data_IF_530867849118
#
_entry.id   IF_530867849118
#
_cell.length_a   1.000
_cell.length_b   1.000
_cell.length_c   1.000
_cell.angle_alpha   90.00
_cell.angle_beta   90.00
_cell.angle_gamma   90.00
#
_symmetry.space_group_name_H-M   'P 1'
#
loop_
_entity.id
_entity.type
_entity.pdbx_description
1 polymer ?
#
# COMPACT_ATOMS: atom_id res chain seq x y z
N UNK A 1 -20.10 -18.26 -5.88
CA UNK A 1 -20.02 -17.36 -6.85
C UNK A 1 -19.84 -17.32 -8.34
N UNK A 2 -20.58 -16.31 -8.59
CA UNK A 2 -20.40 -15.98 -10.10
C UNK A 2 -19.22 -14.79 -10.69
N UNK A 3 -18.40 -14.17 -10.23
CA UNK A 3 -17.58 -13.34 -10.57
C UNK A 3 -16.24 -13.13 -10.10
N UNK A 4 -14.67 -13.30 -10.42
CA UNK A 4 -13.54 -13.38 -9.76
C UNK A 4 -13.91 -12.13 -8.76
N UNK A 5 -14.92 -10.90 -8.91
CA UNK A 5 -14.89 -9.65 -7.76
C UNK A 5 -15.35 -10.23 -7.02
N UNK A 6 -16.07 -11.22 -6.85
CA UNK A 6 -16.89 -11.52 -5.54
C UNK A 6 -15.65 -12.45 -4.11
N UNK A 7 -14.69 -12.92 -5.33
CA UNK A 7 -13.07 -12.97 -4.47
C UNK A 7 -12.41 -11.90 -3.99
N UNK A 8 -12.68 -10.83 -4.05
CA UNK A 8 -12.04 -9.59 -3.47
C UNK A 8 -12.49 -9.28 -2.23
N UNK A 9 -11.34 -9.58 -1.22
CA UNK A 9 -11.70 -9.33 0.55
C UNK A 9 -11.47 -10.65 1.15
N UNK A 10 -12.37 -10.68 2.10
CA UNK A 10 -12.10 -12.33 3.30
C UNK A 10 -10.97 -12.87 3.24
N UNK A 11 -9.87 -11.97 2.91
CA UNK A 11 -8.39 -12.32 3.08
C UNK A 11 -7.98 -13.19 4.54
N UNK A 12 -7.63 -14.09 4.06
CA UNK A 12 -6.56 -14.65 5.84
C UNK A 12 -6.04 -13.76 6.81
N UNK A 13 -6.10 -14.16 8.32
CA UNK A 13 -5.79 -13.60 9.23
C UNK A 13 -4.51 -15.06 9.80
N UNK A 14 -2.93 -14.98 9.66
CA UNK A 14 -2.42 -15.43 10.68
C UNK A 14 -1.88 -14.83 11.91
N UNK A 15 -1.72 -15.42 12.99
CA UNK A 15 -0.33 -15.51 13.57
C UNK A 15 0.97 -15.87 13.60
N UNK A 16 1.53 -15.52 13.35
CA UNK A 16 2.69 -15.45 13.58
C UNK A 16 3.71 -16.15 13.98
N UNK A 17 4.11 -17.06 14.55
CA UNK A 17 4.66 -17.82 15.10
C UNK A 17 6.19 -18.11 14.72
N UNK A 18 7.13 -16.62 15.06
CA UNK A 18 8.43 -16.16 14.96
C UNK A 18 9.08 -16.29 15.88
N UNK A 19 10.29 -16.38 16.19
CA UNK A 19 11.59 -16.27 16.97
C UNK A 19 11.76 -14.50 17.67
N UNK A 20 10.90 -13.92 16.36
CA UNK A 20 11.16 -12.32 16.64
C UNK A 20 10.04 -11.61 17.32
N UNK A 21 8.83 -12.41 17.77
CA UNK A 21 7.84 -12.20 19.07
C UNK A 21 8.09 -12.35 19.89
N UNK A 22 7.97 -11.62 20.89
CA UNK A 22 8.29 -11.07 22.17
C UNK A 22 7.37 -12.27 22.49
N UNK A 23 8.10 -13.22 23.91
CA UNK A 23 7.02 -14.40 24.76
C UNK A 23 5.67 -13.52 25.45
N UNK A 24 4.76 -13.80 24.92
CA UNK A 24 3.66 -13.30 25.45
C UNK A 24 2.99 -12.68 24.99
N UNK A 25 3.46 -11.93 24.04
CA UNK A 25 2.80 -11.25 22.47
C UNK A 25 2.36 -11.78 21.31
N UNK A 26 1.61 -11.51 20.59
CA UNK A 26 0.40 -12.20 19.33
C UNK A 26 1.22 -11.10 18.41
N UNK A 27 1.62 -11.81 17.10
CA UNK A 27 1.47 -10.66 15.83
C UNK A 27 0.74 -11.39 14.73
N UNK A 28 -0.58 -10.40 14.44
CA UNK A 28 -1.39 -11.12 13.73
C UNK A 28 -1.36 -10.53 12.20
N UNK A 29 -1.14 -11.06 10.96
CA UNK A 29 -1.04 -10.66 9.62
C UNK A 29 -2.51 -10.80 8.82
N UNK A 30 -2.81 -9.82 8.74
CA UNK A 30 -4.00 -9.92 7.83
C UNK A 30 -3.04 -9.98 5.52
N UNK A 31 -3.08 -11.03 5.53
CA UNK A 31 -2.70 -11.26 4.22
C UNK A 31 -3.38 -10.71 2.79
N UNK A 32 -3.12 -9.62 2.30
CA UNK A 32 -4.35 -9.25 1.51
C UNK A 32 -3.51 -9.14 -0.26
N UNK A 33 -2.36 -10.31 0.00
CA UNK A 33 -1.86 -11.21 -1.18
C UNK A 33 -2.99 -12.28 -1.81
N UNK A 34 -3.81 -12.18 -0.65
CA UNK A 34 -4.86 -13.60 -1.39
C UNK A 34 -6.03 -12.82 -2.01
N UNK A 35 -5.83 -11.61 -2.45
CA UNK A 35 -6.79 -10.95 -3.65
C UNK A 35 -6.33 -11.80 -4.63
N UNK A 36 -7.17 -11.58 -6.14
CA UNK A 36 -7.04 -12.10 -7.00
C UNK A 36 -5.80 -11.40 -8.01
N UNK A 37 -5.43 -10.71 -7.57
CA UNK A 37 -4.38 -10.27 -8.14
C UNK A 37 -3.12 -9.39 -7.01
N UNK A 38 -3.21 -10.34 -5.84
CA UNK A 38 -2.29 -10.46 -5.09
C UNK A 38 -2.30 -9.25 -4.25
N UNK A 39 -3.15 -8.33 -4.24
CA UNK A 39 -2.89 -6.89 -3.49
C UNK A 39 -4.25 -6.57 -2.77
N UNK A 40 -3.67 -5.50 -1.89
CA UNK A 40 -5.36 -4.53 -1.02
C UNK A 40 -5.49 -3.87 -2.64
N UNK A 41 -5.02 -3.16 -3.49
CA UNK A 41 -5.67 -2.68 -4.69
C UNK A 41 -6.42 -3.29 -4.90
N UNK A 42 -6.75 -4.30 -5.16
CA UNK A 42 -8.18 -4.98 -6.13
C UNK A 42 -9.26 -4.59 -4.98
N UNK A 43 -9.46 -4.14 -4.01
CA UNK A 43 -10.33 -3.73 -3.22
C UNK A 43 -10.44 -2.12 -3.18
N UNK A 44 -9.32 -1.12 -3.22
CA UNK A 44 -9.34 0.54 -3.54
C UNK A 44 -9.70 0.69 -5.08
N UNK A 45 -9.50 -0.56 -6.18
CA UNK A 45 -10.00 -0.42 -7.41
C UNK A 45 -11.43 -0.53 -7.49
N UNK A 46 -11.99 -1.50 -6.78
CA UNK A 46 -13.23 -2.04 -6.82
C UNK A 46 -14.12 -1.27 -6.52
N UNK A 47 -13.73 -0.24 -5.08
CA UNK A 47 -14.43 0.64 -4.87
C UNK A 47 -14.84 1.99 -5.45
N UNK A 48 -13.41 2.49 -6.27
CA UNK A 48 -13.08 3.88 -6.77
C UNK A 48 -14.33 3.63 -8.19
N UNK A 49 -14.32 2.16 -8.74
CA UNK A 49 -15.66 1.60 -9.88
C UNK A 49 -16.66 1.55 -9.22
N UNK A 50 -17.15 0.76 -8.56
CA UNK A 50 -18.18 0.93 -8.35
C UNK A 50 -18.87 1.92 -7.80
N UNK A 51 -18.29 3.10 -6.84
CA UNK A 51 -18.80 4.63 -6.28
C UNK A 51 -18.81 5.09 -7.78
N UNK A 52 -18.07 5.52 -8.93
CA UNK A 52 -18.54 5.88 -10.34
C UNK A 52 -19.50 5.39 -10.93
N UNK A 53 -19.29 4.31 -11.00
CA UNK A 53 -20.93 3.55 -11.84
C UNK A 53 -22.65 4.26 -11.37
N UNK A 54 -22.40 4.21 -9.79
CA UNK A 54 -23.22 4.05 -8.77
C UNK A 54 -23.84 5.93 -9.08
N UNK A 55 -22.52 6.75 -9.18
CA UNK A 55 -23.04 8.26 -8.91
C UNK A 55 -23.08 8.69 -10.76
N UNK A 56 -22.58 8.02 -11.57
CA UNK A 56 -22.82 8.06 -12.96
C UNK A 56 -22.00 8.51 -13.28
N UNK A 57 -20.30 9.09 -12.75
CA UNK A 57 -19.13 9.22 -13.11
C UNK A 57 -18.91 8.31 -14.88
N UNK A 58 -18.97 6.84 -14.20
CA UNK A 58 -18.59 6.01 -15.32
C UNK A 58 -20.05 5.28 -15.74
N UNK A 59 -20.04 5.25 -17.26
CA UNK A 59 -20.79 4.36 -17.38
C UNK A 59 -20.76 3.00 -17.68
N UNK A 60 -21.74 2.19 -17.93
CA UNK A 60 -21.67 0.65 -18.09
C UNK A 60 -20.47 0.78 -19.42
N UNK A 61 -20.04 0.02 -19.59
CA UNK A 61 -18.80 0.04 -20.87
C UNK A 61 -18.17 1.10 -20.94
N UNK A 62 -18.02 1.98 -19.98
CA UNK A 62 -17.26 3.71 -20.33
C UNK A 62 -15.47 2.71 -20.21
N UNK A 63 -14.81 4.14 -20.40
CA UNK A 63 -13.67 3.77 -20.20
C UNK A 63 -13.22 4.39 -18.94
N UNK A 64 -11.70 3.91 -18.30
CA UNK A 64 -11.32 4.47 -17.16
C UNK A 64 -10.12 4.39 -17.10
N UNK A 65 -9.36 5.60 -17.11
CA UNK A 65 -8.25 5.86 -17.73
C UNK A 65 -6.87 6.36 -15.96
N UNK A 66 -6.07 5.49 -15.97
CA UNK A 66 -5.02 5.94 -14.56
C UNK A 66 -3.53 5.86 -14.63
N UNK A 67 -3.03 6.70 -13.32
CA UNK A 67 -1.54 6.90 -13.90
C UNK A 67 -1.33 6.22 -13.08
N UNK A 68 -0.83 4.62 -13.11
CA UNK A 68 -0.21 4.00 -12.16
C UNK A 68 0.69 2.86 -12.87
N UNK A 69 1.84 2.69 -12.23
CA UNK A 69 2.83 1.84 -12.61
C UNK A 69 3.09 0.15 -11.78
N UNK A 70 1.96 0.25 -11.03
CA UNK A 70 2.15 -0.92 -9.75
C UNK A 70 0.26 -1.96 -9.99
N UNK A 71 0.07 -2.36 -8.53
CA UNK A 71 -0.72 -2.58 -8.25
C UNK A 71 -1.86 -2.46 -8.71
N UNK A 72 -2.73 -0.90 -8.64
CA UNK A 72 -3.87 -0.73 -9.19
C UNK A 72 -4.09 -0.80 -10.28
N UNK A 73 -3.08 -0.51 -11.62
CA UNK A 73 -2.93 -1.26 -12.35
C UNK A 73 -3.86 -2.22 -13.03
N UNK A 74 -3.16 -3.34 -12.12
CA UNK A 74 -3.58 -4.88 -12.40
C UNK A 74 -4.90 -4.76 -11.76
N UNK A 75 -5.06 -4.26 -10.69
CA UNK A 75 -6.84 -4.07 -10.31
C UNK A 75 -7.50 -3.88 -11.37
N UNK A 76 -7.31 -2.59 -12.14
CA UNK A 76 -8.38 -1.55 -12.96
C UNK A 76 -8.79 -2.76 -13.88
N UNK A 77 -7.32 -3.03 -15.15
CA UNK A 77 -7.50 -3.83 -15.89
C UNK A 77 -8.37 -5.81 -15.63
N UNK A 78 -8.37 -6.07 -14.96
CA UNK A 78 -8.89 -7.05 -13.99
C UNK A 78 -10.13 -6.82 -13.80
N UNK A 79 -10.53 -5.47 -12.86
CA UNK A 79 -11.86 -5.09 -13.32
C UNK A 79 -12.55 -4.93 -14.05
N UNK A 80 -12.21 -4.03 -14.90
CA UNK A 80 -12.58 -3.59 -16.38
C UNK A 80 -13.04 -4.32 -17.60
N UNK A 81 -11.57 -5.86 -17.81
CA UNK A 81 -12.54 -7.15 -17.97
C UNK A 81 -13.83 -7.84 -17.94
N UNK A 82 -13.57 -8.08 -16.50
CA UNK A 82 -14.93 -8.68 -15.82
C UNK A 82 -15.95 -8.12 -15.83
N UNK A 83 -16.14 -6.29 -15.87
CA UNK A 83 -17.01 -5.82 -15.93
C UNK A 83 -17.49 -5.17 -17.23
N UNK A 84 -16.79 -5.68 -18.14
CA UNK A 84 -16.93 -5.22 -19.73
C UNK A 84 -16.32 -3.66 -20.06
N UNK A 85 -15.61 -2.89 -18.84
CA UNK A 85 -14.88 -1.53 -19.03
C UNK A 85 -14.05 -1.48 -20.01
N UNK A 86 -13.44 -0.61 -21.02
CA UNK A 86 -12.20 -0.28 -21.05
C UNK A 86 -11.31 0.30 -20.27
N UNK A 87 -10.16 -0.20 -20.14
CA UNK A 87 -8.61 0.76 -18.97
C UNK A 87 -7.89 1.05 -20.34
N UNK A 88 -7.45 2.10 -19.74
CA UNK A 88 -5.98 2.72 -20.32
C UNK A 88 -5.44 2.98 -19.05
N UNK A 89 -3.96 2.32 -18.93
CA UNK A 89 -3.12 2.73 -17.73
C UNK A 89 -2.39 3.43 -18.26
N UNK A 90 -1.71 4.77 -18.01
CA UNK A 90 -0.72 5.17 -18.24
C UNK A 90 0.70 5.28 -17.16
N UNK A 91 1.77 5.25 -18.27
CA UNK A 91 2.99 4.33 -17.73
C UNK A 91 4.03 5.37 -18.04
N UNK A 92 5.24 5.06 -17.12
CA UNK A 92 6.71 5.87 -17.70
C UNK A 92 7.99 4.21 -18.02
N UNK A 93 9.05 4.49 -18.68
CA UNK A 93 9.64 3.40 -18.81
C UNK A 93 9.95 3.10 -17.42
N UNK A 94 9.76 3.10 -16.23
CA UNK A 94 10.09 2.74 -15.19
C UNK A 94 9.72 1.48 -14.67
N UNK A 95 8.52 1.44 -15.32
CA UNK A 95 7.22 0.59 -15.04
C UNK A 95 7.87 -1.30 -15.37
N UNK A 96 7.89 -1.92 -15.13
CA UNK A 96 8.57 -3.50 -15.23
C UNK A 96 7.39 -3.71 -16.17
N UNK A 97 8.22 -4.62 -17.17
CA UNK A 97 7.77 -5.50 -18.24
C UNK A 97 6.93 -6.51 -17.62
N UNK A 98 6.72 -7.27 -16.38
CA UNK A 98 6.00 -7.95 -15.79
C UNK A 98 4.29 -7.23 -15.88
N UNK A 99 4.77 -5.96 -15.43
CA UNK A 99 3.21 -5.23 -15.18
C UNK A 99 2.61 -4.71 -16.43
N UNK A 100 3.67 -4.27 -17.27
CA UNK A 100 2.87 -3.87 -18.36
C UNK A 100 2.02 -5.28 -19.39
N UNK A 101 3.01 -6.65 -19.03
CA UNK A 101 2.28 -7.41 -19.88
C UNK A 101 0.87 -8.08 -18.63
N UNK A 102 0.99 -7.91 -17.51
CA UNK A 102 -0.37 -8.27 -16.86
C UNK A 102 -1.24 -7.07 -17.12
N UNK A 103 -1.12 -6.67 -17.75
CA UNK A 103 -2.41 -5.26 -17.95
C UNK A 103 -2.68 -5.23 -18.94
N UNK A 104 -1.94 -5.66 -20.02
CA UNK A 104 -2.11 -6.35 -21.66
C UNK A 104 -2.45 -7.65 -21.55
N UNK A 105 -2.68 -8.77 -20.99
CA UNK A 105 -3.44 -9.78 -20.54
C UNK A 105 -5.01 -9.64 -20.23
N UNK A 106 -4.97 -8.77 -19.43
CA UNK A 106 -6.52 -8.67 -19.11
C UNK A 106 -6.95 -7.49 -19.94
N UNK A 107 -6.20 -7.02 -21.18
CA UNK A 107 -6.87 -6.42 -22.49
C UNK A 107 -7.17 -4.76 -22.16
N UNK A 108 -6.38 -4.45 -20.95
CA UNK A 108 -5.85 -2.80 -20.84
C UNK A 108 -4.81 -2.53 -21.92
N UNK A 109 -5.14 -0.94 -22.62
CA UNK A 109 -4.44 -0.14 -23.18
C UNK A 109 -3.28 0.19 -22.48
N UNK A 110 -2.19 -0.13 -22.78
CA UNK A 110 -0.65 1.07 -22.48
C UNK A 110 -0.61 2.26 -22.80
N UNK A 111 -0.31 3.04 -22.34
CA UNK A 111 0.02 4.48 -22.78
C UNK A 111 1.48 4.65 -22.07
N UNK A 112 2.21 4.98 -22.88
CA UNK A 112 3.16 4.70 -22.14
C UNK A 112 4.23 6.79 -22.39
N UNK A 113 4.34 7.57 -21.37
CA UNK A 113 4.79 9.01 -21.10
C UNK A 113 6.34 8.47 -21.41
N UNK A 114 7.43 8.78 -22.45
CA UNK A 114 8.52 8.89 -22.52
C UNK A 114 9.62 10.32 -22.34
N UNK A 115 8.80 11.02 -22.01
CA UNK A 115 9.60 12.19 -21.82
C UNK A 115 9.19 12.81 -20.68
N UNK A 116 10.23 12.68 -19.67
CA UNK A 116 9.79 13.08 -18.69
C UNK A 116 9.58 14.95 -17.82
N UNK A 117 9.04 15.10 -17.02
CA UNK A 117 9.03 16.59 -16.82
C UNK A 117 9.73 17.54 -16.85
N UNK A 118 10.05 18.72 -16.44
CA UNK A 118 10.83 19.88 -16.27
C UNK A 118 11.92 19.51 -15.54
N UNK A 119 11.55 18.94 -14.05
CA UNK A 119 12.15 18.51 -12.88
C UNK A 119 12.64 16.90 -13.32
N UNK A 120 13.03 16.64 -14.33
CA UNK A 120 13.66 14.95 -14.26
C UNK A 120 12.47 14.15 -13.87
N UNK A 121 11.54 14.09 -13.66
CA UNK A 121 10.51 13.32 -12.92
C UNK A 121 9.40 12.61 -13.90
N UNK A 122 8.48 11.71 -13.79
CA UNK A 122 7.32 10.86 -15.41
C UNK A 122 6.25 11.37 -14.29
N UNK A 123 6.22 11.63 -12.87
CA UNK A 123 4.52 11.78 -12.36
C UNK A 123 4.06 12.89 -12.74
N UNK A 124 4.04 14.15 -12.83
CA UNK A 124 3.45 15.58 -13.41
C UNK A 124 3.22 15.24 -14.75
N UNK A 125 4.22 14.52 -15.62
CA UNK A 125 4.02 14.02 -17.37
C UNK A 125 2.61 13.56 -17.11
N UNK A 126 3.05 11.91 -16.78
CA UNK A 126 1.70 11.30 -16.53
C UNK A 126 0.58 11.49 -16.30
N UNK A 127 0.24 12.58 -15.16
CA UNK A 127 -0.94 13.41 -15.23
C UNK A 127 -1.51 13.98 -15.73
N UNK A 128 -0.35 14.90 -16.53
CA UNK A 128 -1.00 15.81 -18.02
C UNK A 128 -1.11 14.99 -18.80
N UNK A 129 -0.64 13.66 -18.86
CA UNK A 129 -1.41 12.66 -20.32
C UNK A 129 -2.46 11.89 -19.66
N UNK A 130 -2.88 12.07 -18.25
CA UNK A 130 -4.33 11.23 -18.54
C UNK A 130 -5.19 12.67 -18.61
N UNK A 131 -5.12 13.76 -18.38
CA UNK A 131 -5.84 15.13 -18.76
C UNK A 131 -5.72 14.96 -19.83
N UNK A 132 -4.75 14.79 -20.76
CA UNK A 132 -5.24 15.28 -22.13
C UNK A 132 -6.03 13.69 -22.80
N UNK A 133 -5.93 12.21 -22.21
CA UNK A 133 -6.62 11.32 -22.70
C UNK A 133 -8.30 11.28 -22.36
N UNK A 134 -8.35 11.95 -21.10
CA UNK A 134 -9.56 12.69 -20.58
C UNK A 134 -10.78 13.57 -21.66
N UNK A 135 -9.55 14.37 -22.48
CA UNK A 135 -10.30 14.83 -23.31
C UNK A 135 -10.33 14.40 -24.39
N UNK A 136 -8.98 13.40 -24.91
CA UNK A 136 -9.53 12.76 -25.99
C UNK A 136 -10.52 11.37 -25.65
N UNK A 137 -11.27 10.74 -24.65
CA UNK A 137 -12.11 9.97 -24.57
C UNK A 137 -13.25 10.67 -23.68
N UNK A 138 -14.35 11.63 -24.32
CA UNK A 138 -15.34 12.07 -23.42
C UNK A 138 -16.45 11.24 -22.76
N UNK A 139 -16.55 11.54 -21.49
CA UNK A 139 -17.24 10.67 -20.66
C UNK A 139 -16.02 9.31 -20.03
N UNK A 140 -14.74 9.35 -20.31
CA UNK A 140 -13.84 8.75 -19.48
C UNK A 140 -14.01 8.65 -17.96
N UNK A 141 -13.54 7.95 -17.22
CA UNK A 141 -13.42 8.29 -15.34
C UNK A 141 -11.74 8.20 -15.30
N UNK A 142 -11.72 9.12 -14.59
CA UNK A 142 -10.41 9.00 -14.17
C UNK A 142 -10.07 8.75 -12.18
N UNK A 143 -10.37 7.40 -12.13
CA UNK A 143 -10.23 7.27 -10.31
C UNK A 143 -9.53 7.92 -9.59
N UNK A 144 -8.24 8.81 -10.06
CA UNK A 144 -7.39 9.37 -9.19
C UNK A 144 -7.66 8.60 -7.50
N UNK A 145 -6.47 7.87 -7.40
CA UNK A 145 -6.28 7.11 -6.19
C UNK A 145 -5.86 8.04 -4.94
N UNK A 146 -5.36 9.17 -5.48
CA UNK A 146 -4.78 9.81 -4.39
C UNK A 146 -5.56 11.06 -3.82
N UNK A 147 -6.17 11.20 -4.56
CA UNK A 147 -7.23 12.68 -4.01
C UNK A 147 -8.83 12.15 -3.99
N UNK A 148 -9.15 11.03 -4.72
CA UNK A 148 -10.57 10.69 -4.55
C UNK A 148 -10.76 9.69 -3.20
N UNK A 149 -12.08 10.34 -2.65
CA UNK A 149 -12.37 10.05 -1.02
C UNK A 149 -12.68 8.88 -1.35
N UNK A 150 -13.50 8.70 -2.57
CA UNK A 150 -13.77 6.79 -2.33
C UNK A 150 -12.96 6.10 -2.20
N UNK A 151 -11.45 6.36 -2.43
CA UNK A 151 -10.24 5.15 -1.81
C UNK A 151 -10.96 5.49 -0.47
N UNK A 152 -10.87 6.14 0.49
CA UNK A 152 -10.21 5.51 2.03
C UNK A 152 -12.31 5.34 2.30
N UNK A 153 -12.99 5.86 2.09
CA UNK A 153 -14.20 5.42 1.95
C UNK A 153 -14.54 4.00 1.87
N UNK A 154 -14.23 3.34 0.72
CA UNK A 154 -14.22 1.98 0.53
C UNK A 154 -13.88 0.81 1.53
N UNK A 155 -12.76 1.24 2.10
CA UNK A 155 -12.26 0.87 3.10
C UNK A 155 -12.62 0.76 4.46
N UNK A 156 -13.32 1.78 4.95
CA UNK A 156 -13.89 2.62 5.83
C UNK A 156 -15.04 1.57 5.89
N UNK A 157 -15.77 1.65 4.86
CA UNK A 157 -17.11 0.91 4.72
C UNK A 157 -17.22 -0.68 4.76
N UNK A 158 -16.05 -0.91 4.08
CA UNK A 158 -16.14 -2.76 4.05
C UNK A 158 -15.24 -3.41 4.37
N UNK A 159 -13.85 -2.89 3.80
CA UNK A 159 -12.89 -3.41 3.99
C UNK A 159 -12.62 -3.47 5.95
N UNK A 160 -12.85 -2.25 7.14
CA UNK A 160 -12.48 -1.88 8.26
C UNK A 160 -13.28 -3.54 8.67
N UNK A 161 -14.52 -4.07 8.09
CA UNK A 161 -15.47 -5.04 9.10
C UNK A 161 -14.66 -6.53 9.25
N UNK A 162 -14.02 -6.54 7.94
CA UNK A 162 -13.06 -7.90 8.43
C UNK A 162 -11.82 -8.03 9.55
N UNK A 163 -11.34 -6.51 9.83
CA UNK A 163 -10.47 -6.38 10.93
C UNK A 163 -10.90 -6.51 12.09
N UNK A 164 -12.47 -5.89 12.16
CA UNK A 164 -13.17 -6.12 13.34
C UNK A 164 -13.86 -7.58 13.85
N UNK A 165 -13.09 -8.43 13.35
CA UNK A 165 -13.69 -10.17 13.41
C UNK A 165 -12.82 -10.61 14.64
N UNK A 166 -11.50 -9.80 14.66
CA UNK A 166 -10.34 -10.41 15.87
C UNK A 166 -9.67 -9.06 16.95
N UNK A 167 -9.76 -9.51 17.73
CA UNK A 167 -9.39 -8.92 19.48
C UNK A 167 -7.71 -8.57 19.23
N UNK A 168 -7.33 -7.40 19.27
CA UNK A 168 -6.10 -6.78 18.93
C UNK A 168 -5.75 -5.66 19.52
N UNK A 169 -4.86 -4.98 20.09
CA UNK A 169 -4.48 -3.52 20.72
C UNK A 169 -4.31 -2.06 19.72
N UNK A 170 -3.59 -2.95 19.07
CA UNK A 170 -3.05 -1.75 17.97
C UNK A 170 -3.29 -2.46 16.21
N UNK A 171 -3.85 -1.55 15.36
CA UNK A 171 -3.66 -2.06 14.29
C UNK A 171 -2.50 -1.33 13.36
N UNK A 172 -1.73 -2.13 12.51
CA UNK A 172 -0.58 -1.45 11.98
C UNK A 172 -0.45 -1.40 10.10
N UNK A 173 0.08 -0.85 9.23
CA UNK A 173 -0.31 -0.66 8.10
C UNK A 173 0.56 0.50 7.82
N UNK A 174 1.00 0.53 6.38
CA UNK A 174 1.65 1.35 5.34
C UNK A 174 1.11 2.45 4.89
N UNK A 175 1.60 3.47 4.77
CA UNK A 175 1.00 4.69 4.00
C UNK A 175 1.87 4.64 2.39
N UNK A 176 1.16 5.25 1.55
CA UNK A 176 1.29 5.75 -0.17
C UNK A 176 0.39 6.77 -0.34
N UNK A 177 -0.67 6.48 -0.70
CA UNK A 177 -1.92 7.01 -0.92
C UNK A 177 -2.88 7.58 0.08
N UNK A 178 -2.23 6.85 1.20
CA UNK A 178 -3.23 7.02 2.37
C UNK A 178 -4.56 5.82 2.53
N UNK A 179 -5.46 6.05 1.67
CA UNK A 179 -6.27 5.29 1.65
C UNK A 179 -6.77 4.52 2.28
N UNK A 180 -6.03 3.15 2.37
CA UNK A 180 -6.51 1.97 2.50
C UNK A 180 -6.39 1.85 4.47
N UNK A 181 -5.31 2.77 4.75
CA UNK A 181 -5.17 3.07 6.25
C UNK A 181 -6.13 3.52 7.15
N UNK A 182 -6.04 4.75 6.25
CA UNK A 182 -7.15 6.11 6.55
C UNK A 182 -8.67 5.85 6.94
N UNK A 183 -9.12 4.58 6.04
CA UNK A 183 -10.30 3.99 5.80
C UNK A 183 -10.67 2.78 7.02
N UNK A 184 -9.58 1.82 7.29
CA UNK A 184 -9.76 0.88 8.00
C UNK A 184 -9.70 1.76 9.15
N UNK A 185 -8.77 2.23 9.36
CA UNK A 185 -8.32 3.26 10.91
C UNK A 185 -9.15 4.15 11.35
N UNK A 186 -10.45 4.70 10.33
CA UNK A 186 -11.29 5.56 10.55
C UNK A 186 -12.74 4.47 11.04
N UNK A 187 -12.92 3.49 10.24
CA UNK A 187 -14.02 2.25 10.29
C UNK A 187 -13.73 1.50 11.53
N UNK A 188 -12.45 1.18 12.11
CA UNK A 188 -12.19 0.78 13.46
C UNK A 188 -12.30 1.60 14.25
N UNK A 189 -11.66 2.54 14.68
CA UNK A 189 -11.99 3.41 15.25
C UNK A 189 -13.44 4.05 16.06
N UNK A 190 -13.98 3.45 14.76
CA UNK A 190 -15.78 4.30 14.84
C UNK A 190 -16.49 3.10 16.06
N UNK A 191 -16.25 1.53 15.90
CA UNK A 191 -16.36 0.74 16.81
C UNK A 191 -15.80 0.71 17.91
N UNK A 192 -14.44 0.60 18.01
CA UNK A 192 -13.35 0.28 18.99
C UNK A 192 -12.36 1.48 18.77
N UNK A 193 -13.07 2.50 19.41
CA UNK A 193 -11.79 3.59 19.54
C UNK A 193 -10.59 3.50 20.38
N UNK A 194 -10.38 2.06 21.21
CA UNK A 194 -9.58 1.85 22.30
C UNK A 194 -8.04 1.44 21.19
N UNK A 195 -8.49 1.12 20.00
CA UNK A 195 -7.77 0.59 19.06
C UNK A 195 -6.56 1.33 18.61
N UNK A 196 -5.36 1.63 18.98
CA UNK A 196 -4.40 2.43 18.76
C UNK A 196 -3.82 1.88 17.10
N UNK A 197 -3.58 2.93 15.80
CA UNK A 197 -3.29 2.76 15.02
C UNK A 197 -1.79 3.33 14.56
N UNK A 198 -0.80 2.43 14.09
CA UNK A 198 0.40 2.85 13.81
C UNK A 198 0.69 2.91 12.36
N UNK A 199 0.78 3.85 11.88
CA UNK A 199 1.14 4.07 10.47
C UNK A 199 2.54 4.01 9.93
N UNK A 200 3.30 2.87 9.12
CA UNK A 200 4.36 3.11 9.18
C UNK A 200 5.05 3.74 7.33
N UNK A 201 6.13 4.17 7.21
CA UNK A 201 5.93 4.34 6.19
C UNK A 201 7.52 4.86 5.49
N UNK A 202 8.49 4.50 4.66
CA UNK A 202 9.40 4.32 4.18
C UNK A 202 10.68 5.31 4.71
N UNK A 203 11.79 5.58 4.96
CA UNK A 203 12.51 6.74 5.18
C UNK A 203 12.80 7.53 3.79
N UNK A 204 12.58 8.50 4.17
CA UNK A 204 12.62 9.26 2.70
C UNK A 204 11.23 9.77 1.87
N UNK A 205 10.05 8.98 2.26
CA UNK A 205 8.97 9.35 1.65
C UNK A 205 8.45 11.00 2.63
N UNK A 206 7.67 11.53 2.26
CA UNK A 206 6.89 12.86 2.57
C UNK A 206 5.17 12.21 2.82
N UNK A 207 5.18 10.95 2.61
CA UNK A 207 3.53 10.95 2.57
C UNK A 207 3.07 11.10 3.96
N UNK A 208 3.49 10.84 4.90
CA UNK A 208 3.30 11.29 6.99
C UNK A 208 4.30 12.39 7.31
N UNK A 209 5.26 13.38 5.95
CA UNK A 209 5.53 14.47 6.28
C UNK A 209 6.69 14.56 6.11
N UNK A 210 7.39 15.60 6.08
CA UNK A 210 9.20 15.88 6.10
C UNK A 210 9.10 15.51 4.62
N UNK A 211 10.88 15.79 4.24
CA UNK A 211 11.60 16.10 3.15
C UNK A 211 11.60 14.62 1.99
N UNK A 212 11.49 15.02 0.76
CA UNK A 212 11.53 13.69 0.45
C UNK A 212 12.88 13.75 -0.21
N UNK A 213 13.33 12.12 0.02
CA UNK A 213 14.59 11.83 -0.58
C UNK A 213 14.32 9.93 -1.31
N UNK A 214 15.24 10.01 -2.02
CA UNK A 214 15.11 8.39 -2.76
C UNK A 214 15.23 7.29 -1.71
N UNK A 215 14.23 6.10 -1.93
CA UNK A 215 14.29 5.16 -1.25
C UNK A 215 13.80 4.39 -2.26
N UNK A 216 14.28 2.59 -2.15
CA UNK A 216 14.06 1.83 -3.04
C UNK A 216 12.71 1.08 -3.18
N UNK A 217 11.95 1.03 -1.90
CA UNK A 217 10.78 0.41 -1.60
C UNK A 217 9.61 0.46 -2.74
N UNK A 218 8.92 -0.26 -3.12
CA UNK A 218 7.39 0.06 -4.15
C UNK A 218 6.64 -0.27 -2.95
N UNK A 219 5.55 0.55 -3.35
CA UNK A 219 4.38 0.41 -2.86
C UNK A 219 3.97 0.94 -1.35
N UNK A 220 4.97 1.53 -1.06
CA UNK A 220 4.74 2.56 0.02
C UNK A 220 5.81 3.67 0.00
N UNK A 221 5.26 4.63 0.71
CA UNK A 221 5.54 5.96 0.39
C UNK A 221 5.43 6.97 -0.86
N UNK A 222 5.42 8.14 -0.87
CA UNK A 222 5.26 9.18 -1.60
C UNK A 222 6.47 10.59 -1.55
N UNK A 223 6.18 11.19 -2.81
CA UNK A 223 7.35 12.21 -2.69
C UNK A 223 6.07 13.42 -2.27
N UNK A 224 4.78 13.34 -1.92
CA UNK A 224 4.05 14.18 -1.24
C UNK A 224 2.84 13.49 -0.45
N UNK A 225 2.25 14.87 0.25
CA UNK A 225 0.91 13.98 1.05
C UNK A 225 -0.33 13.79 0.28
N UNK A 226 -0.25 12.65 0.02
CA UNK A 226 -1.89 12.09 -0.69
C UNK A 226 -3.30 13.06 0.32
N UNK A 227 -4.43 13.33 -0.95
CA UNK A 227 -5.46 14.48 0.39
C UNK A 227 -6.24 12.97 1.01
N UNK A 228 -6.09 12.01 0.45
CA UNK A 228 -6.50 10.26 1.34
C UNK A 228 -5.98 10.21 2.65
N UNK A 229 -4.37 11.18 2.74
CA UNK A 229 -3.76 10.72 4.48
C UNK A 229 -4.15 11.38 5.20
N UNK A 230 -5.10 10.77 6.11
CA UNK A 230 -5.94 11.21 7.10
C UNK A 230 -5.07 11.15 8.61
N UNK A 231 -4.56 11.77 8.65
CA UNK A 231 -3.22 11.98 9.83
C UNK A 231 -3.72 11.84 11.43
N UNK A 232 -5.02 12.71 11.31
CA UNK A 232 -6.04 12.38 12.67
C UNK A 232 -6.45 11.25 13.20
N UNK A 233 -6.20 9.45 12.16
CA UNK A 233 -7.22 8.43 12.19
C UNK A 233 -5.79 7.91 12.92
N UNK A 234 -4.32 8.49 12.61
CA UNK A 234 -3.20 7.41 13.16
C UNK A 234 -2.30 8.45 14.84
N UNK A 235 -2.55 7.20 15.53
CA UNK A 235 -1.75 7.50 16.71
C UNK A 235 -0.56 7.51 17.18
N UNK A 236 0.23 7.00 16.12
CA UNK A 236 1.54 6.63 16.19
C UNK A 236 1.88 6.64 14.43
N UNK A 237 3.51 7.19 14.69
CA UNK A 237 4.05 6.70 13.13
C UNK A 237 5.58 5.94 13.34
N UNK A 238 5.96 5.66 12.57
CA UNK A 238 7.26 4.91 12.25
C UNK A 238 7.53 5.02 10.68
N UNK A 239 9.31 5.53 10.73
CA UNK A 239 10.27 5.58 9.66
C UNK A 239 11.02 4.39 9.74
N UNK A 240 10.83 3.49 8.70
CA UNK A 240 11.71 2.31 8.52
C UNK A 240 12.52 2.21 7.44
N UNK A 241 13.79 2.14 7.09
CA UNK A 241 14.69 2.13 6.35
C UNK A 241 14.38 1.04 5.15
N UNK A 242 15.13 1.10 3.92
CA UNK A 242 15.03 -0.20 3.14
C UNK A 242 15.64 -1.73 3.57
N UNK A 243 16.53 -1.47 4.54
CA UNK A 243 17.38 -2.57 4.62
C UNK A 243 16.76 -3.41 5.78
N UNK A 244 16.12 -2.83 6.36
CA UNK A 244 15.08 -3.66 7.40
C UNK A 244 14.08 -3.92 6.97
N UNK A 245 13.04 -3.06 5.92
CA UNK A 245 12.15 -3.97 5.31
C UNK A 245 12.53 -4.79 4.59
N UNK A 246 13.47 -5.23 3.82
CA UNK A 246 13.94 -6.30 2.77
C UNK A 246 14.13 -7.13 3.69
N UNK A 247 14.84 -6.84 4.70
CA UNK A 247 15.46 -8.19 5.32
C UNK A 247 14.45 -8.77 6.12
N UNK A 248 13.19 -8.70 6.83
CA UNK A 248 11.64 -8.92 7.17
C UNK A 248 11.49 -9.43 5.69
N UNK A 249 11.30 -9.10 4.73
CA UNK A 249 10.45 -9.60 3.84
C UNK A 249 11.47 -11.59 3.48
N UNK A 250 12.52 -10.89 3.11
CA UNK A 250 13.60 -12.51 3.21
C UNK A 250 13.38 -12.97 4.52
N UNK A 251 13.37 -13.04 5.10
CA UNK A 251 13.56 -13.80 6.94
C UNK A 251 12.03 -13.97 6.62
N UNK A 252 11.19 -13.40 6.70
CA UNK A 252 9.05 -13.86 6.37
C UNK A 252 9.37 -15.42 5.62
N UNK A 253 10.21 -14.97 4.49
CA UNK A 253 9.73 -16.04 3.06
C UNK A 253 10.54 -17.47 3.94
N UNK A 254 11.50 -16.85 4.30
CA UNK A 254 12.46 -18.17 4.36
C UNK A 254 12.13 -19.14 5.62
N UNK A 255 11.72 -18.39 6.69
CA UNK A 255 11.63 -18.90 8.35
C UNK A 255 10.11 -19.41 8.05
N UNK A 256 9.08 -18.56 7.52
CA UNK A 256 7.73 -18.36 7.56
C UNK A 256 7.25 -18.94 6.81
N UNK A 257 7.46 -19.17 5.53
CA UNK A 257 6.84 -19.26 3.69
C UNK A 257 6.20 -18.38 3.70
N UNK A 258 6.42 -17.11 3.72
CA UNK A 258 5.12 -16.28 3.61
C UNK A 258 6.42 -15.08 2.53
N UNK A 259 6.10 -15.06 1.27
CA UNK A 259 6.60 -14.15 -0.07
C UNK A 259 5.68 -12.95 -0.19
N UNK A 260 6.36 -11.56 1.08
CA UNK A 260 5.70 -10.86 0.73
C UNK A 260 6.09 -9.44 0.26
N UNK A 261 5.67 -8.69 -0.46
CA UNK A 261 6.27 -7.16 -0.93
C UNK A 261 6.89 -6.41 0.07
N UNK A 262 7.52 -5.65 -0.44
CA UNK A 262 8.38 -4.81 0.58
C UNK A 262 7.64 -4.03 1.59
N UNK A 263 6.54 -3.25 1.32
CA UNK A 263 5.49 -2.83 2.18
C UNK A 263 5.20 -3.79 3.23
N UNK A 264 5.00 -4.96 2.70
CA UNK A 264 4.92 -5.88 4.27
C UNK A 264 5.64 -6.10 4.64
N UNK A 265 7.01 -6.03 4.39
CA UNK A 265 8.25 -6.51 5.36
C UNK A 265 8.43 -5.26 6.59
N UNK A 266 7.99 -3.85 5.36
CA UNK A 266 8.56 -2.79 6.60
C UNK A 266 6.81 -2.45 7.66
N UNK A 267 5.81 -3.03 7.36
CA UNK A 267 4.70 -2.91 8.06
C UNK A 267 5.12 -3.89 8.94
N UNK A 268 5.40 -5.57 8.88
CA UNK A 268 6.11 -6.81 10.04
C UNK A 268 7.37 -5.61 10.54
N UNK A 269 7.82 -5.37 10.24
CA UNK A 269 9.12 -4.58 11.54
C UNK A 269 8.23 -3.57 12.42
N UNK A 270 7.81 -2.89 11.51
CA UNK A 270 6.96 -1.50 12.41
C UNK A 270 5.90 -2.32 13.65
N UNK A 271 5.50 -3.30 13.33
CA UNK A 271 4.71 -4.24 14.53
C UNK A 271 5.42 -4.70 15.31
N UNK A 272 6.54 -4.88 14.59
CA UNK A 272 7.31 -5.58 16.04
C UNK A 272 7.95 -4.58 17.03
N UNK A 273 8.68 -3.32 16.32
CA UNK A 273 8.81 -2.05 16.70
C UNK A 273 7.85 -1.75 17.89
N UNK A 274 6.06 -1.99 17.38
CA UNK A 274 5.27 -1.59 18.36
C UNK A 274 5.41 -2.35 19.06
N UNK A 275 5.50 -3.82 19.35
CA UNK A 275 5.36 -5.07 19.94
C UNK A 275 6.57 -4.96 21.14
N UNK A 276 7.67 -4.65 20.83
CA UNK A 276 8.90 -4.29 21.57
C UNK A 276 9.20 -3.10 22.52
N UNK A 277 8.32 -2.01 22.44
CA UNK A 277 8.65 -0.58 22.77
C UNK A 277 7.25 -0.06 23.73
N UNK A 278 6.32 -1.39 23.65
CA UNK A 278 5.49 -0.48 24.10
C UNK A 278 4.48 -1.45 25.14
N UNK A 279 3.49 -1.34 25.76
CA UNK A 279 2.66 -2.46 26.34
C UNK A 279 1.41 -3.16 25.80
N UNK A 280 1.42 -3.17 24.51
CA UNK A 280 0.47 -3.96 23.95
C UNK A 280 1.18 -5.60 23.38
N UNK A 281 -0.20 -6.02 23.79
CA UNK A 281 -0.01 -7.51 23.47
C UNK A 281 -0.55 -8.39 22.54
N UNK A 282 -1.04 -7.34 21.40
CA UNK A 282 -1.11 -8.48 20.30
C UNK A 282 -1.74 -7.14 19.16
N UNK A 283 -0.89 -7.31 17.92
CA UNK A 283 -1.17 -6.09 17.03
C UNK A 283 -1.38 -7.13 16.01
N UNK A 284 -2.11 -6.40 14.66
CA UNK A 284 -2.73 -6.84 13.75
C UNK A 284 -2.11 -6.05 12.69
N UNK A 285 -1.36 -6.75 11.72
CA UNK A 285 -0.46 -5.91 10.75
C UNK A 285 -1.26 -6.04 9.27
N UNK A 286 -1.51 -5.30 8.49
CA UNK A 286 -1.71 -5.22 6.75
C UNK A 286 -0.45 -5.71 6.19
N UNK A 287 -0.43 -6.76 5.67
CA UNK A 287 0.30 -7.59 4.65
C UNK A 287 -0.23 -7.10 3.36
N UNK A 288 0.48 -5.89 2.42
CA UNK A 288 -0.39 -5.21 1.39
C UNK A 288 -0.06 -5.80 0.31
N UNK A 289 0.76 -7.00 -0.47
CA UNK A 289 0.95 -7.47 -0.98
C UNK A 289 1.81 -8.66 -1.34
N UNK A 290 1.63 -9.23 -2.25
CA UNK A 290 2.68 -10.66 -2.70
C UNK A 290 3.92 -10.39 -3.04
N UNK A 291 4.95 -10.63 -2.65
CA UNK A 291 6.73 -10.55 -3.23
C UNK A 291 6.90 -11.38 -4.36
N UNK A 292 5.85 -11.66 -5.11
CA UNK A 292 5.74 -12.40 -6.43
C UNK A 292 5.74 -10.88 -7.30
N UNK A 293 5.69 -9.68 -7.30
CA UNK A 293 6.42 -8.84 -8.02
C UNK A 293 7.61 -8.40 -8.13
N UNK A 294 8.37 -8.60 -7.29
CA UNK A 294 9.72 -8.52 -6.35
C UNK A 294 10.77 -9.13 -6.53
N UNK A 295 10.48 -10.45 -7.26
CA UNK A 295 11.62 -11.69 -7.57
C UNK A 295 12.60 -11.68 -7.96
N UNK A 296 12.89 -10.23 -8.80
CA UNK A 296 13.73 -9.49 -9.64
C UNK A 296 14.10 -8.36 -9.27
N UNK A 297 14.42 -8.09 -8.20
CA UNK A 297 14.29 -6.98 -6.86
C UNK A 297 14.68 -7.22 -5.66
N UNK A 298 13.75 -7.89 -4.78
CA UNK A 298 14.16 -7.04 -3.12
C UNK A 298 14.28 -9.01 -2.83
N UNK A 299 14.01 -10.43 -4.11
CA UNK A 299 14.55 -11.17 -3.42
C UNK A 299 15.75 -11.63 -4.36
N UNK A 300 16.41 -10.84 -5.55
CA UNK A 300 17.47 -11.09 -6.02
C UNK A 300 18.87 -10.60 -5.12
N UNK A 301 19.71 -11.95 -5.05
CA UNK A 301 20.75 -11.27 -3.96
C UNK A 301 21.54 -10.13 -5.30
N UNK A 302 21.78 -9.86 -6.29
CA UNK A 302 22.17 -9.60 -7.67
C UNK A 302 21.85 -7.87 -7.37
N UNK A 303 20.79 -7.67 -7.21
CA UNK A 303 19.71 -6.72 -7.22
C UNK A 303 20.12 -6.28 -5.80
N UNK A 304 20.51 -6.94 -4.97
CA UNK A 304 20.59 -6.37 -3.20
C UNK A 304 21.73 -5.66 -3.34
N UNK A 305 22.92 -6.11 -4.03
CA UNK A 305 24.47 -6.17 -3.96
C UNK A 305 24.34 -4.64 -4.73
N UNK A 306 23.86 -4.26 -6.25
CA UNK A 306 23.65 -3.21 -6.76
C UNK A 306 23.00 -2.16 -6.42
N UNK A 307 22.47 -2.33 -5.23
CA UNK A 307 21.52 -1.21 -4.33
C UNK A 307 22.71 -0.96 -2.99
N UNK A 308 23.16 -1.56 -2.91
CA UNK A 308 24.33 -1.58 -1.61
C UNK A 308 23.29 -1.78 -0.38
N UNK A 309 22.45 -2.83 -0.76
CA UNK A 309 21.43 -3.21 0.46
C UNK A 309 22.20 -4.03 1.21
N UNK A 310 22.01 -3.75 2.66
CA UNK A 310 22.69 -4.77 3.64
C UNK A 310 21.64 -5.82 4.49
N UNK A 311 21.49 -6.84 4.46
CA UNK A 311 20.42 -7.56 5.30
C UNK A 311 20.95 -7.92 6.54
N UNK A 312 19.62 -7.68 7.35
CA UNK A 312 20.36 -8.16 8.43
C UNK A 312 19.99 -9.12 8.97
N UNK A 313 20.44 -10.27 9.60
CA UNK A 313 19.68 -11.84 10.37
C UNK A 313 18.71 -11.53 11.42
N UNK A 314 18.25 -12.30 11.63
CA UNK A 314 17.39 -12.39 12.91
C UNK A 314 17.66 -11.85 14.07
N UNK A 315 18.72 -12.13 14.65
CA UNK A 315 19.38 -11.61 15.69
C UNK A 315 19.98 -10.36 15.89
N UNK A 316 20.11 -10.07 14.70
CA UNK A 316 20.58 -8.43 14.46
C UNK A 316 19.49 -7.80 14.32
N UNK A 317 18.25 -7.85 14.12
CA UNK A 317 17.36 -7.79 13.85
C UNK A 317 16.36 -7.27 15.53
N UNK A 318 16.56 -8.26 16.34
CA UNK A 318 16.35 -8.96 17.68
C UNK A 318 17.41 -8.16 18.63
N UNK A 319 18.45 -7.58 18.23
CA UNK A 319 19.28 -6.20 19.25
C UNK A 319 18.54 -4.81 18.89
N UNK A 320 18.04 -4.96 17.67
CA UNK A 320 18.21 -3.20 17.51
C UNK A 320 16.20 -2.78 17.45
N UNK A 321 15.48 -4.20 17.54
CA UNK A 321 14.38 -4.39 18.19
C UNK A 321 14.44 -3.97 19.93
N UNK A 322 15.05 -4.50 20.68
CA UNK A 322 15.04 -4.28 21.71
C UNK A 322 15.70 -2.95 22.34
N UNK A 323 16.84 -2.70 21.54
CA UNK A 323 18.11 -1.54 22.00
C UNK A 323 17.21 0.06 21.16
N UNK A 324 16.43 -0.04 20.63
CA UNK A 324 15.30 0.89 20.36
C UNK A 324 14.16 1.29 20.88
N UNK A 325 14.01 1.97 21.57
CA UNK A 325 13.40 2.88 22.43
C UNK A 325 12.28 2.97 21.35
N UNK A 326 10.96 2.36 21.11
CA UNK A 326 9.78 2.79 20.31
C UNK A 326 9.37 4.09 20.97
N UNK A 327 10.49 5.01 20.35
CA UNK A 327 9.93 6.48 20.95
C UNK A 327 8.85 6.92 19.96
N UNK A 328 7.87 7.33 21.09
CA UNK A 328 6.66 7.57 21.25
C UNK A 328 6.78 8.99 19.89
N UNK A 329 7.28 8.34 18.58
CA UNK A 329 7.25 9.34 17.54
C UNK A 329 5.45 10.44 17.27
N UNK A 330 5.84 11.72 17.61
CA UNK A 330 5.06 12.67 18.02
C UNK A 330 3.79 11.66 17.76
N UNK A 331 2.61 12.43 18.12
CA UNK A 331 1.09 12.51 17.36
C UNK A 331 0.68 13.17 16.11
N UNK A 332 -0.34 12.49 15.64
CA UNK A 332 -0.23 12.97 14.21
C UNK A 332 -0.55 14.55 13.88
N UNK A 333 -0.99 15.13 15.72
CA UNK A 333 -1.07 17.13 15.66
C UNK A 333 0.22 17.60 15.12
N UNK A 334 1.59 16.88 15.46
CA UNK A 334 2.47 17.33 15.47
C UNK A 334 3.14 17.51 13.48
N UNK A 335 2.31 16.26 13.10
CA UNK A 335 2.82 16.45 11.52
C UNK A 335 1.68 17.23 10.87
N UNK A 336 0.89 18.15 11.55
CA UNK A 336 -0.04 19.14 10.36
C UNK A 336 1.13 20.30 10.48
N UNK A 337 2.27 20.48 10.59
CA UNK A 337 3.33 21.52 10.51
C UNK A 337 3.72 21.57 9.47
N UNK A 338 3.28 20.77 8.17
CA UNK A 338 4.00 20.51 7.30
C UNK A 338 2.99 20.55 6.07
N UNK A 339 3.08 21.92 5.05
CA UNK A 339 2.12 22.22 4.16
C UNK A 339 2.00 21.07 3.61
N UNK A 340 0.53 21.18 2.93
CA UNK A 340 -0.09 20.26 1.92
C UNK A 340 0.50 21.25 0.27
N UNK A 341 1.21 20.37 -0.38
CA UNK A 341 1.47 20.67 -1.94
C UNK A 341 0.15 20.13 -2.07
N UNK A 342 -0.82 21.33 -2.84
CA UNK A 342 -1.89 21.18 -3.86
C UNK A 342 -1.14 21.06 -4.93
N UNK A 343 -1.66 19.87 -5.69
CA UNK A 343 -1.70 19.89 -7.45
C UNK A 343 -3.00 20.52 -7.99
#
# INVERSE_FOLDING_TARGET
>A
MKSILETIGSCPIVELSHSLVPSGKKLYLKLEQFNPNHSIKDRTALGLVLAALKSGHLAPGGTVIESTSGNLGKSLAMIGAAMGLKVIVVVDPKVSSTAVNWYKAYGAQVDMVNTPDGQGGYQRARIERVQQLLHEHPGAYWPNQYDNPQNPAYHDEVTAKEFARLDYDVLVGCVSTGGHLSGIARGIKRDRPQVKVLACDVLGSAALGGAFSPYLLNGVGLAWRSANTHLDCFDYHSLIDDHHAISMCRILARESGLLLGGSAGLVAYGALQCLYGSSAKSVLAIMPDSGTNYLDTLYDDRWLEQKNIHLYGVEALRQDLQANEFKRSRSGRDLESVPSLSY
#
